data_IF_896144959658
#
_entry.id   IF_896144959658
#
_cell.length_a   1.000
_cell.length_b   1.000
_cell.length_c   1.000
_cell.angle_alpha   90.00
_cell.angle_beta   90.00
_cell.angle_gamma   90.00
#
_symmetry.space_group_name_H-M   'P 1'
#
loop_
_entity.id
_entity.type
_entity.pdbx_description
1 polymer ?
#
# COMPACT_ATOMS: atom_id res chain seq x y z
N UNK A 1 22.44 -8.64 12.45
CA UNK A 1 22.85 -9.82 11.50
C UNK A 1 22.04 -10.26 10.89
N UNK A 2 21.97 -10.44 9.77
CA UNK A 2 21.02 -11.02 8.58
C UNK A 2 21.85 -12.37 8.42
N UNK A 3 21.36 -13.37 9.08
CA UNK A 3 21.34 -15.23 8.58
C UNK A 3 22.07 -15.14 7.43
N UNK A 4 23.01 -15.58 7.11
CA UNK A 4 23.55 -16.45 6.06
C UNK A 4 22.33 -17.01 4.89
N UNK A 5 21.27 -16.94 4.51
CA UNK A 5 20.41 -17.77 4.35
C UNK A 5 20.55 -18.73 2.61
N UNK A 6 20.72 -19.76 2.87
CA UNK A 6 21.30 -20.31 1.56
C UNK A 6 19.69 -20.64 0.61
N UNK A 7 19.21 -20.66 -0.57
CA UNK A 7 18.24 -20.94 -1.32
C UNK A 7 17.91 -22.13 -1.24
N UNK A 8 18.42 -23.24 -1.22
CA UNK A 8 18.63 -24.20 -0.54
C UNK A 8 17.55 -24.64 0.50
N UNK A 9 17.53 -24.14 1.63
CA UNK A 9 17.06 -23.94 2.71
C UNK A 9 15.29 -23.81 2.75
N UNK A 10 15.02 -22.75 1.91
CA UNK A 10 14.07 -22.28 1.75
C UNK A 10 13.13 -23.05 0.34
N UNK A 11 14.14 -23.53 -0.67
CA UNK A 11 13.40 -24.34 -1.36
C UNK A 11 13.62 -26.05 -0.59
N UNK A 12 13.60 -26.71 0.03
CA UNK A 12 13.10 -27.67 1.22
C UNK A 12 12.37 -27.81 2.11
N UNK A 13 12.25 -26.49 2.77
CA UNK A 13 10.63 -26.21 3.29
C UNK A 13 9.13 -26.26 2.84
N UNK A 14 9.65 -25.47 1.54
CA UNK A 14 8.25 -25.56 0.32
C UNK A 14 8.16 -27.03 -0.16
N UNK A 15 9.01 -27.60 -0.09
CA UNK A 15 8.34 -29.12 -1.08
C UNK A 15 7.84 -30.14 -0.09
N UNK A 16 8.32 -30.07 1.44
CA UNK A 16 7.93 -30.54 3.33
C UNK A 16 6.66 -29.80 3.04
N UNK A 17 6.32 -28.67 3.19
CA UNK A 17 4.84 -28.01 3.04
C UNK A 17 3.91 -28.53 2.23
N UNK A 18 4.21 -28.71 0.94
CA UNK A 18 3.16 -29.17 -0.21
C UNK A 18 3.05 -30.69 -0.08
N UNK A 19 4.09 -30.80 0.44
CA UNK A 19 3.96 -32.92 0.22
C UNK A 19 2.92 -32.56 1.73
N UNK A 20 2.97 -32.15 2.95
CA UNK A 20 2.19 -31.93 4.52
C UNK A 20 0.60 -31.64 3.53
N UNK A 21 0.48 -30.46 3.06
CA UNK A 21 -1.07 -30.44 2.38
C UNK A 21 -1.62 -31.31 1.21
N UNK A 22 -0.56 -32.32 0.33
CA UNK A 22 -0.52 -32.91 -0.74
C UNK A 22 -1.65 -34.12 0.37
N UNK A 23 -0.40 -34.62 1.35
CA UNK A 23 -1.06 -35.96 2.70
C UNK A 23 -2.77 -35.18 3.02
N UNK A 24 -2.67 -33.92 3.36
CA UNK A 24 -4.23 -33.24 3.82
C UNK A 24 -5.14 -33.42 2.96
N UNK A 25 -4.85 -33.14 2.14
CA UNK A 25 -5.90 -33.15 0.51
C UNK A 25 -6.58 -34.31 0.52
N UNK A 26 -5.68 -35.69 0.69
CA UNK A 26 -5.64 -36.70 0.30
C UNK A 26 -6.32 -37.55 1.51
N UNK A 27 -6.64 -36.96 2.33
CA UNK A 27 -7.10 -37.14 4.02
C UNK A 27 -8.98 -36.42 3.34
N UNK A 28 -9.10 -35.62 2.43
CA UNK A 28 -10.83 -35.39 2.07
C UNK A 28 -11.53 -36.53 1.47
N UNK A 29 -12.64 -36.37 1.65
CA UNK A 29 -13.59 -37.14 1.48
C UNK A 29 -14.21 -37.02 -0.23
N UNK A 30 -14.21 -35.70 -0.52
CA UNK A 30 -14.43 -35.51 -1.90
C UNK A 30 -13.54 -35.34 -3.04
N UNK A 31 -12.21 -35.75 -2.27
CA UNK A 31 -10.68 -35.27 -3.24
C UNK A 31 -10.22 -36.74 -3.66
N UNK A 32 -9.98 -37.33 -2.54
CA UNK A 32 -9.31 -38.89 -2.50
C UNK A 32 -10.15 -39.41 -3.76
N UNK A 33 -11.87 -39.30 -3.91
CA UNK A 33 -12.27 -40.26 -4.69
C UNK A 33 -11.88 -39.75 -6.19
N UNK A 34 -11.67 -38.30 -6.69
CA UNK A 34 -10.83 -37.34 -7.31
C UNK A 34 -9.37 -37.59 -8.22
N UNK A 35 -8.48 -38.16 -6.73
CA UNK A 35 -7.29 -38.32 -7.48
C UNK A 35 -6.95 -40.35 -7.21
N UNK A 36 -7.33 -41.08 -6.00
CA UNK A 36 -7.13 -43.00 -6.34
C UNK A 36 -8.05 -43.29 -7.24
N UNK A 37 -9.11 -42.49 -7.31
CA UNK A 37 -10.45 -43.78 -7.75
C UNK A 37 -10.51 -44.61 -7.46
N UNK A 38 -10.55 -44.84 -5.85
CA UNK A 38 -10.92 -46.00 -4.88
C UNK A 38 -11.61 -45.19 -3.48
N UNK A 39 -12.75 -45.77 -3.33
CA UNK A 39 -13.45 -45.45 -1.85
C UNK A 39 -12.15 -45.82 -1.07
N UNK A 40 -11.61 -44.51 -0.18
CA UNK A 40 -10.29 -45.28 1.02
C UNK A 40 -11.27 -45.15 1.94
N UNK A 41 -10.67 -46.26 3.03
CA UNK A 41 -11.89 -46.25 4.39
C UNK A 41 -11.36 -45.78 5.12
N UNK A 42 -12.15 -45.28 6.32
CA UNK A 42 -12.42 -44.23 7.68
C UNK A 42 -11.04 -44.73 8.54
N UNK A 43 -10.07 -45.83 8.16
CA UNK A 43 -8.80 -45.74 9.29
C UNK A 43 -8.11 -44.93 8.43
N UNK A 44 -7.47 -45.19 6.86
CA UNK A 44 -6.38 -44.94 6.40
C UNK A 44 -6.53 -43.30 6.32
N UNK A 45 -7.55 -42.67 6.31
CA UNK A 45 -8.10 -41.32 5.77
C UNK A 45 -7.49 -40.69 7.45
N UNK A 46 -7.59 -41.34 8.72
CA UNK A 46 -7.34 -40.70 9.76
C UNK A 46 -5.87 -40.74 9.96
N UNK A 47 -5.40 -41.79 9.67
CA UNK A 47 -3.79 -42.09 9.24
C UNK A 47 -2.95 -40.81 8.26
N UNK A 48 -3.69 -40.42 7.04
CA UNK A 48 -3.33 -39.46 6.17
C UNK A 48 -3.30 -38.07 6.94
N UNK A 49 -4.05 -37.82 7.44
CA UNK A 49 -5.06 -36.53 8.34
C UNK A 49 -3.51 -36.28 9.00
N UNK A 50 -3.08 -37.28 10.09
CA UNK A 50 -2.31 -37.75 11.05
C UNK A 50 -1.01 -37.34 10.58
N UNK A 51 -0.61 -37.78 9.64
CA UNK A 51 0.55 -37.76 8.75
C UNK A 51 1.05 -36.18 7.97
N UNK A 52 -0.02 -35.37 7.59
CA UNK A 52 -0.35 -33.90 7.20
C UNK A 52 0.21 -33.35 8.09
N UNK A 53 -0.64 -33.30 9.43
CA UNK A 53 -0.16 -32.56 10.45
C UNK A 53 1.11 -32.52 10.95
N UNK A 54 1.67 -34.12 10.96
CA UNK A 54 2.88 -34.42 11.49
C UNK A 54 4.12 -33.47 10.72
N UNK A 55 3.79 -33.71 9.45
CA UNK A 55 4.62 -33.24 8.20
C UNK A 55 4.65 -31.44 8.63
N UNK A 56 3.19 -30.62 8.83
CA UNK A 56 3.46 -29.38 9.61
C UNK A 56 4.28 -28.77 9.95
N UNK A 57 4.21 -29.79 11.30
CA UNK A 57 4.37 -29.44 12.41
C UNK A 57 5.86 -29.36 12.30
N UNK A 58 6.28 -30.22 11.38
CA UNK A 58 8.14 -30.76 11.58
C UNK A 58 8.63 -29.24 10.53
N UNK A 59 7.86 -29.56 10.01
CA UNK A 59 8.21 -27.85 8.63
C UNK A 59 8.39 -26.33 9.89
N UNK A 60 7.24 -26.66 10.71
CA UNK A 60 7.28 -25.20 11.19
C UNK A 60 8.81 -25.12 12.40
N UNK A 61 8.96 -26.23 13.14
CA UNK A 61 10.34 -26.19 13.87
C UNK A 61 11.69 -26.21 13.28
N UNK A 62 11.30 -26.92 12.10
CA UNK A 62 12.71 -26.60 10.82
C UNK A 62 12.95 -25.12 10.20
N UNK A 63 11.70 -24.40 10.67
CA UNK A 63 11.52 -23.19 10.02
C UNK A 63 12.12 -21.96 11.49
N UNK A 64 11.62 -22.31 12.14
CA UNK A 64 12.05 -22.26 13.65
C UNK A 64 13.55 -22.24 13.98
N UNK A 65 14.12 -23.09 13.53
CA UNK A 65 15.62 -23.88 13.76
C UNK A 65 16.48 -22.65 13.08
N UNK A 66 16.33 -22.89 11.91
CA UNK A 66 16.93 -22.30 10.67
C UNK A 66 16.82 -20.60 10.43
N UNK A 67 15.79 -20.22 10.62
CA UNK A 67 15.92 -18.91 11.16
C UNK A 67 15.25 -18.02 12.17
N UNK A 68 15.77 -18.38 13.49
CA UNK A 68 15.41 -17.69 14.60
C UNK A 68 13.72 -17.16 14.32
N UNK A 69 13.33 -16.65 15.88
CA UNK A 69 11.76 -17.10 16.00
C UNK A 69 10.65 -16.12 15.41
N UNK A 70 11.45 -14.97 15.49
CA UNK A 70 10.42 -13.80 15.09
C UNK A 70 10.40 -13.78 13.36
N UNK A 71 11.72 -14.22 12.61
CA UNK A 71 11.77 -14.29 11.03
C UNK A 71 11.12 -15.52 10.72
N UNK A 72 11.30 -16.38 10.98
CA UNK A 72 10.80 -18.31 10.86
C UNK A 72 9.32 -18.08 10.73
N UNK A 73 8.69 -17.28 12.00
CA UNK A 73 7.39 -17.25 11.62
C UNK A 73 6.31 -16.79 10.28
N UNK A 74 6.92 -15.42 10.59
CA UNK A 74 6.53 -14.74 9.02
C UNK A 74 6.58 -15.83 7.87
N UNK A 75 7.76 -16.30 7.26
CA UNK A 75 7.81 -17.02 6.46
C UNK A 75 7.44 -18.45 6.25
N UNK A 76 7.36 -18.70 7.60
CA UNK A 76 6.73 -20.12 7.99
C UNK A 76 4.47 -19.75 7.09
N UNK A 77 4.30 -18.67 7.75
CA UNK A 77 2.87 -18.70 7.30
C UNK A 77 3.16 -18.47 5.52
N UNK A 78 3.92 -17.74 5.07
CA UNK A 78 4.40 -17.09 3.93
C UNK A 78 4.46 -18.63 3.18
N UNK A 79 5.15 -19.48 3.37
CA UNK A 79 4.96 -20.77 2.56
C UNK A 79 3.91 -21.81 2.53
N UNK A 80 3.16 -21.18 3.97
CA UNK A 80 2.17 -21.91 4.15
C UNK A 80 0.63 -21.45 2.76
N UNK A 81 0.35 -20.32 2.82
CA UNK A 81 -0.34 -19.81 1.97
C UNK A 81 0.33 -19.99 0.55
N UNK A 82 0.98 -20.14 0.02
CA UNK A 82 2.28 -20.25 -1.14
C UNK A 82 1.75 -22.10 -1.58
N UNK A 83 2.01 -23.01 -0.68
CA UNK A 83 2.35 -23.89 -0.67
C UNK A 83 0.35 -24.57 -0.43
N UNK A 84 -0.40 -24.01 -0.14
CA UNK A 84 -1.82 -23.97 -0.37
C UNK A 84 -2.34 -24.18 -1.44
N UNK A 85 -1.82 -22.35 -2.15
CA UNK A 85 -2.39 -22.20 -3.24
C UNK A 85 -1.81 -22.78 -4.45
N UNK A 86 -0.86 -23.23 -4.60
CA UNK A 86 -0.36 -24.16 -5.42
C UNK A 86 -1.33 -25.91 -5.42
N UNK A 87 -1.14 -26.70 -4.13
CA UNK A 87 -2.10 -27.50 -4.03
C UNK A 87 -3.54 -27.60 -4.97
N UNK A 88 -4.33 -26.19 -3.99
CA UNK A 88 -5.82 -25.79 -4.98
C UNK A 88 -6.06 -25.79 -5.93
N UNK A 89 -4.74 -25.29 -7.23
CA UNK A 89 -4.43 -25.06 -8.76
C UNK A 89 -4.55 -26.53 -9.04
N UNK A 90 -3.48 -27.05 -8.87
CA UNK A 90 -3.09 -28.55 -8.84
C UNK A 90 -3.84 -29.37 -8.74
N UNK A 91 -5.26 -29.05 -7.79
CA UNK A 91 -5.86 -30.25 -7.89
C UNK A 91 -7.24 -29.78 -8.54
N UNK A 92 -7.48 -28.75 -8.68
CA UNK A 92 -8.61 -27.81 -9.74
C UNK A 92 -8.01 -27.94 -11.38
N UNK A 93 -6.67 -28.17 -11.52
CA UNK A 93 -6.78 -28.37 -12.47
C UNK A 93 -6.55 -29.85 -13.32
N UNK A 94 -6.71 -31.22 -12.27
CA UNK A 94 -6.93 -31.98 -12.77
C UNK A 94 -7.87 -33.05 -12.04
N UNK A 95 -8.93 -31.98 -11.38
CA UNK A 95 -10.34 -31.42 -11.41
C UNK A 95 -10.62 -31.16 -13.24
N UNK A 96 -10.57 -30.34 -13.63
CA UNK A 96 -10.47 -30.03 -14.69
C UNK A 96 -10.49 -31.00 -15.77
N UNK A 97 -9.25 -31.53 -16.06
CA UNK A 97 -8.78 -32.33 -16.94
C UNK A 97 -9.58 -33.57 -16.92
N UNK A 98 -9.81 -34.34 -15.55
CA UNK A 98 -10.51 -35.41 -15.54
C UNK A 98 -12.49 -35.22 -15.81
N UNK A 99 -12.91 -34.21 -15.19
CA UNK A 99 -14.14 -33.52 -15.96
C UNK A 99 -14.32 -33.69 -17.50
N UNK A 100 -12.73 -33.02 -18.20
CA UNK A 100 -13.00 -32.45 -19.60
C UNK A 100 -13.34 -34.09 -20.18
N UNK A 101 -12.10 -34.36 -20.01
CA UNK A 101 -12.24 -36.47 -20.63
C UNK A 101 -13.25 -37.14 -20.51
N UNK A 102 -13.95 -37.00 -19.02
CA UNK A 102 -15.37 -37.73 -18.94
C UNK A 102 -16.51 -36.64 -19.93
N UNK A 103 -16.46 -35.86 -20.15
CA UNK A 103 -17.32 -34.92 -21.05
C UNK A 103 -16.96 -35.02 -22.29
N UNK A 104 -15.72 -35.11 -23.13
CA UNK A 104 -15.37 -35.34 -24.07
C UNK A 104 -16.26 -36.77 -24.45
N UNK A 105 -16.49 -37.86 -23.47
CA UNK A 105 -17.25 -39.08 -23.75
C UNK A 105 -18.34 -39.24 -23.87
N UNK A 106 -18.95 -38.12 -23.09
CA UNK A 106 -20.29 -37.78 -23.14
C UNK A 106 -20.88 -36.83 -24.18
N UNK A 107 -19.65 -35.80 -24.97
CA UNK A 107 -20.44 -35.04 -25.74
C UNK A 107 -19.99 -36.09 -27.49
N UNK A 108 -19.50 -37.12 -27.17
CA UNK A 108 -19.35 -37.98 -28.69
C UNK A 108 -21.73 -38.41 -28.40
N UNK A 109 -22.29 -38.04 -27.58
CA UNK A 109 -23.60 -38.39 -27.53
C UNK A 109 -24.32 -37.64 -27.32
N UNK A 110 -24.01 -35.97 -27.05
CA UNK A 110 -25.17 -35.27 -27.28
C UNK A 110 -24.42 -34.16 -28.01
N UNK A 111 -23.99 -34.35 -29.31
CA UNK A 111 -23.69 -33.25 -29.94
C UNK A 111 -25.51 -32.82 -30.52
N UNK A 112 -25.73 -31.89 -30.03
CA UNK A 112 -26.81 -30.95 -30.39
C UNK A 112 -27.35 -29.99 -29.26
N UNK A 113 -26.83 -28.83 -28.90
CA UNK A 113 -27.80 -27.92 -28.34
C UNK A 113 -27.12 -26.81 -27.27
N UNK A 114 -26.16 -27.41 -26.73
CA UNK A 114 -24.87 -26.05 -25.64
C UNK A 114 -23.82 -25.75 -25.93
N UNK A 115 -23.88 -25.09 -27.33
CA UNK A 115 -22.09 -24.53 -27.95
C UNK A 115 -22.48 -23.24 -27.48
N UNK A 116 -22.78 -22.21 -27.19
CA UNK A 116 -22.57 -20.63 -26.91
C UNK A 116 -21.92 -20.42 -25.35
N UNK A 117 -22.24 -20.86 -24.04
CA UNK A 117 -22.19 -20.46 -22.80
C UNK A 117 -20.84 -20.87 -21.90
N UNK A 118 -20.52 -21.81 -22.48
CA UNK A 118 -19.01 -21.78 -22.44
C UNK A 118 -17.38 -20.93 -22.73
N UNK A 119 -17.68 -20.79 -24.12
CA UNK A 119 -16.72 -19.95 -24.21
C UNK A 119 -17.10 -18.56 -24.00
N UNK A 120 -17.87 -18.15 -23.34
CA UNK A 120 -18.33 -16.49 -23.05
C UNK A 120 -18.01 -16.67 -21.74
N UNK A 121 -17.24 -17.30 -20.52
CA UNK A 121 -17.02 -17.31 -19.56
C UNK A 121 -15.74 -17.37 -19.59
N UNK A 122 -14.54 -18.38 -20.07
CA UNK A 122 -13.81 -18.06 -20.36
C UNK A 122 -12.94 -16.59 -21.10
N UNK A 123 -13.82 -16.48 -21.98
CA UNK A 123 -13.42 -14.67 -22.52
C UNK A 123 -13.80 -13.95 -21.63
N UNK A 124 -14.49 -13.93 -21.16
CA UNK A 124 -14.89 -12.65 -19.95
C UNK A 124 -13.92 -13.05 -18.98
N UNK A 125 -13.38 -14.34 -18.14
CA UNK A 125 -12.38 -14.26 -17.63
C UNK A 125 -11.22 -13.59 -17.95
N UNK A 126 -10.98 -13.95 -18.36
CA UNK A 126 -9.50 -14.04 -19.57
C UNK A 126 -9.23 -12.17 -19.86
N UNK A 127 -10.70 -11.69 -19.89
CA UNK A 127 -10.64 -10.33 -20.61
C UNK A 127 -10.42 -9.63 -19.03
N UNK A 128 -11.09 -10.03 -18.05
CA UNK A 128 -11.19 -9.62 -16.42
C UNK A 128 -9.80 -9.56 -16.57
N UNK A 129 -9.25 -10.65 -16.41
CA UNK A 129 -7.49 -10.53 -16.14
C UNK A 129 -6.77 -9.86 -16.37
N UNK A 130 -7.00 -9.27 -17.67
CA UNK A 130 -6.04 -8.11 -18.66
C UNK A 130 -6.40 -7.21 -18.10
N UNK A 131 -7.74 -6.25 -18.19
CA UNK A 131 -8.64 -5.54 -17.61
C UNK A 131 -8.43 -4.62 -16.70
N UNK A 132 -8.56 -5.74 -15.25
CA UNK A 132 -8.01 -5.43 -14.27
C UNK A 132 -6.70 -4.80 -13.79
N UNK A 133 -6.01 -5.61 -14.40
CA UNK A 133 -4.32 -4.61 -13.83
C UNK A 133 -4.28 -3.29 -15.00
N UNK A 134 -4.66 -3.48 -16.18
CA UNK A 134 -4.18 -2.35 -17.11
C UNK A 134 -4.97 -1.34 -16.06
N UNK A 135 -6.53 -1.79 -16.00
CA UNK A 135 -7.19 0.05 -15.06
C UNK A 135 -6.69 0.09 -14.20
N UNK A 136 -5.86 -0.55 -12.91
CA UNK A 136 -4.86 -0.49 -11.83
C UNK A 136 -3.83 0.23 -12.62
N UNK A 137 -3.06 0.04 -13.59
CA UNK A 137 -1.88 0.44 -14.01
C UNK A 137 -2.20 2.18 -14.71
N UNK A 138 -3.76 1.43 -15.60
CA UNK A 138 -4.21 3.40 -15.84
C UNK A 138 -4.21 4.25 -14.61
N UNK A 139 -5.07 3.58 -13.26
CA UNK A 139 -5.47 4.75 -12.50
C UNK A 139 -4.01 4.80 -11.88
N UNK A 140 -3.02 4.08 -11.67
CA UNK A 140 -1.44 4.49 -10.91
C UNK A 140 -1.16 5.53 -12.10
N UNK A 141 -1.08 5.46 -13.27
CA UNK A 141 -0.42 6.64 -14.06
C UNK A 141 -1.36 7.94 -13.41
N UNK A 142 -2.60 8.28 -13.63
CA UNK A 142 -3.36 9.55 -13.47
C UNK A 142 -2.87 9.59 -12.16
N UNK A 143 -2.56 8.94 -10.79
CA UNK A 143 -2.32 9.56 -9.52
C UNK A 143 -1.73 11.16 -9.40
N UNK A 144 -2.06 11.85 -8.64
CA UNK A 144 -1.57 12.76 -8.75
C UNK A 144 -0.39 13.38 -8.13
N UNK A 145 1.11 13.95 -8.73
CA UNK A 145 2.19 13.78 -7.92
C UNK A 145 2.26 14.36 -6.29
N UNK A 146 2.95 13.93 -5.71
CA UNK A 146 3.55 14.55 -4.35
C UNK A 146 3.49 15.84 -4.43
N UNK A 147 3.17 16.80 -3.16
CA UNK A 147 3.05 18.39 -3.79
C UNK A 147 4.31 18.41 -3.61
N UNK A 148 5.38 17.83 -3.01
CA UNK A 148 6.97 18.20 -2.71
C UNK A 148 7.70 17.63 -3.35
N UNK A 149 7.13 17.03 -4.53
CA UNK A 149 7.68 16.87 -6.22
C UNK A 149 7.36 17.65 -6.76
N UNK A 150 6.57 18.86 -6.82
CA UNK A 150 5.76 19.70 -7.75
C UNK A 150 6.95 20.52 -8.02
N UNK A 151 6.98 20.71 -9.31
CA UNK A 151 8.27 21.85 -10.05
C UNK A 151 7.71 23.40 -9.13
N UNK A 152 6.40 23.88 -8.49
CA UNK A 152 6.43 25.01 -7.98
C UNK A 152 6.68 24.69 -6.25
N UNK A 153 7.21 23.41 -5.91
CA UNK A 153 7.44 23.26 -4.32
C UNK A 153 9.10 24.11 -4.05
N UNK A 154 9.26 25.14 -3.42
CA UNK A 154 10.72 25.80 -3.01
C UNK A 154 10.74 24.77 -2.35
N UNK A 155 12.62 24.79 -2.64
CA UNK A 155 13.41 24.03 -2.40
C UNK A 155 14.89 24.87 -1.87
N UNK A 156 14.98 25.18 -0.93
CA UNK A 156 16.11 26.39 -0.09
C UNK A 156 16.36 25.58 1.30
N UNK A 157 17.28 26.72 1.70
CA UNK A 157 18.07 26.30 3.08
C UNK A 157 17.54 27.71 4.53
N UNK A 158 17.15 26.98 5.35
CA UNK A 158 17.17 28.06 6.43
C UNK A 158 18.03 27.71 7.74
N UNK A 159 18.98 28.07 8.05
CA UNK A 159 19.85 28.40 8.81
C UNK A 159 20.93 27.22 8.00
N UNK A 160 21.50 26.02 8.49
CA UNK A 160 21.75 25.02 8.03
C UNK A 160 20.85 23.68 7.30
N UNK A 161 19.44 24.02 7.72
CA UNK A 161 18.90 22.94 7.49
C UNK A 161 17.83 23.11 5.70
N UNK A 162 18.45 22.05 5.15
CA UNK A 162 17.38 22.16 4.22
C UNK A 162 16.54 21.74 3.73
N UNK A 163 15.58 22.41 2.86
CA UNK A 163 14.05 22.03 3.03
C UNK A 163 13.24 21.83 1.85
N UNK A 164 12.15 21.44 1.15
CA UNK A 164 11.03 21.86 0.59
C UNK A 164 9.60 22.03 1.24
N UNK A 165 9.39 22.79 0.99
CA UNK A 165 7.88 23.57 0.98
C UNK A 165 7.22 23.38 -0.32
N UNK A 166 6.05 23.08 0.10
CA UNK A 166 4.65 23.08 -1.23
C UNK A 166 3.44 23.29 -0.38
N UNK A 167 2.94 24.02 -1.27
CA UNK A 167 0.97 23.95 -0.98
C UNK A 167 0.60 22.84 -1.79
N UNK A 168 -0.50 22.53 -1.54
CA UNK A 168 -1.34 21.10 -1.39
C UNK A 168 -1.45 21.03 -3.09
N UNK A 169 -1.44 19.75 -3.75
CA UNK A 169 -1.42 19.75 -4.97
C UNK A 169 -2.46 20.13 -5.55
N UNK A 170 -3.14 20.83 -4.79
CA UNK A 170 -4.84 20.85 -5.76
C UNK A 170 -4.62 22.51 -5.62
N UNK A 171 -3.98 22.91 -5.03
CA UNK A 171 -3.78 24.45 -5.34
C UNK A 171 -5.21 25.22 -4.25
N UNK A 172 -6.02 24.67 -4.13
CA UNK A 172 -7.28 24.86 -3.46
C UNK A 172 -7.56 24.34 -1.98
N UNK A 173 -7.41 25.42 -1.49
CA UNK A 173 -7.74 25.71 -0.05
C UNK A 173 -9.14 24.98 0.12
N UNK A 174 -9.68 24.57 1.40
CA UNK A 174 -10.75 24.53 2.22
C UNK A 174 -11.47 25.54 2.78
N UNK A 175 -13.02 25.47 2.96
CA UNK A 175 -13.20 26.62 3.62
C UNK A 175 -14.48 25.51 5.06
N UNK A 176 -13.79 26.08 6.27
CA UNK A 176 -13.92 25.61 7.09
C UNK A 176 -16.04 26.11 7.23
N UNK A 177 -16.76 24.74 8.24
CA UNK A 177 -18.15 25.43 8.33
C UNK A 177 -18.26 26.51 8.49
N UNK A 178 -17.06 27.40 9.97
CA UNK A 178 -17.89 28.82 9.96
C UNK A 178 -16.94 29.68 9.22
N UNK A 179 -17.06 29.19 7.94
CA UNK A 179 -16.87 29.94 6.41
C UNK A 179 -15.40 30.82 6.79
N UNK A 180 -14.44 29.99 6.80
CA UNK A 180 -12.95 30.44 7.30
C UNK A 180 -12.01 30.15 6.37
N UNK A 181 -11.92 30.63 5.09
CA UNK A 181 -10.63 29.61 3.92
C UNK A 181 -9.75 29.51 4.64
N UNK A 182 -8.75 28.27 4.85
CA UNK A 182 -7.81 27.52 4.73
C UNK A 182 -7.05 26.91 4.23
N UNK A 183 -5.64 27.00 4.05
CA UNK A 183 -5.04 26.39 3.41
C UNK A 183 -3.91 25.32 3.66
N UNK A 184 -3.67 23.85 2.96
CA UNK A 184 -2.66 23.12 3.65
C UNK A 184 -1.62 23.39 2.95
N UNK A 185 -0.40 23.33 3.98
CA UNK A 185 1.28 23.44 3.39
C UNK A 185 1.98 22.05 3.49
N UNK A 186 3.00 21.50 2.84
CA UNK A 186 3.55 20.47 3.14
C UNK A 186 4.98 20.88 3.25
N UNK A 187 5.58 19.90 4.51
CA UNK A 187 7.11 20.69 4.69
C UNK A 187 8.13 19.16 4.38
N UNK A 188 9.05 19.38 3.93
CA UNK A 188 10.30 18.75 3.99
C UNK A 188 11.47 18.55 4.88
N UNK A 189 11.86 18.45 5.52
CA UNK A 189 13.51 18.69 5.82
C UNK A 189 14.08 17.23 5.16
N UNK A 190 15.35 17.81 5.25
CA UNK A 190 17.15 16.73 4.80
C UNK A 190 16.76 16.00 6.35
N UNK A 191 17.07 14.46 5.74
CA UNK A 191 16.66 13.56 6.64
C UNK A 191 17.49 13.51 7.98
N UNK A 192 18.70 13.52 7.48
CA UNK A 192 19.84 14.17 8.61
C UNK A 192 19.59 15.39 9.68
N UNK A 193 18.75 16.85 9.08
CA UNK A 193 18.05 18.00 9.34
C UNK A 193 16.89 17.71 10.31
N UNK A 194 16.21 16.51 9.79
CA UNK A 194 14.57 16.48 10.56
C UNK A 194 15.11 16.11 12.38
N UNK A 195 16.01 15.16 12.65
CA UNK A 195 16.43 14.99 13.89
C UNK A 195 17.19 16.23 15.23
N UNK A 196 17.22 17.14 14.32
CA UNK A 196 18.12 18.07 14.86
C UNK A 196 16.39 19.41 15.34
N UNK A 197 15.27 18.59 14.51
CA UNK A 197 14.31 20.41 14.69
C UNK A 197 13.33 19.91 15.39
N UNK A 198 13.20 20.88 16.45
CA UNK A 198 12.35 20.49 17.35
C UNK A 198 11.01 20.75 16.72
N UNK A 199 10.64 21.82 16.26
CA UNK A 199 9.49 22.52 15.67
C UNK A 199 9.80 23.24 15.04
N UNK A 200 8.53 23.02 13.34
CA UNK A 200 8.36 24.39 12.56
C UNK A 200 7.61 24.95 12.62
N UNK A 201 7.15 26.11 12.15
CA UNK A 201 5.82 27.31 12.26
C UNK A 201 5.83 27.83 11.18
N UNK A 202 4.29 27.71 11.14
CA UNK A 202 3.99 28.51 8.98
C UNK A 202 2.84 29.06 10.18
N UNK A 203 3.44 30.97 9.50
CA UNK A 203 2.30 31.84 9.83
C UNK A 203 2.39 33.07 8.66
N UNK A 204 0.91 33.41 8.51
CA UNK A 204 0.65 34.35 7.55
C UNK A 204 1.56 35.77 8.45
N UNK A 205 2.53 36.50 7.43
CA UNK A 205 2.92 37.46 8.26
C UNK A 205 3.89 37.24 9.40
N UNK A 206 4.82 37.94 9.39
CA UNK A 206 5.93 38.33 10.59
C UNK A 206 5.27 37.96 11.73
N UNK A 207 5.90 36.70 12.66
CA UNK A 207 5.11 36.84 13.73
C UNK A 207 5.94 37.85 14.99
N UNK A 208 5.10 38.51 15.41
CA UNK A 208 5.09 39.57 16.14
C UNK A 208 6.29 39.22 17.62
N UNK A 209 6.01 38.32 18.41
CA UNK A 209 7.02 37.57 19.73
C UNK A 209 7.00 35.87 19.03
N UNK A 210 8.04 35.54 20.00
CA UNK A 210 8.25 33.90 19.95
C UNK A 210 6.82 33.28 20.80
N UNK A 211 6.16 33.89 21.70
CA UNK A 211 5.06 33.04 21.70
C UNK A 211 3.70 33.17 20.92
N UNK A 212 4.09 33.61 19.43
CA UNK A 212 3.08 33.68 18.25
C UNK A 212 3.85 33.45 16.89
N UNK A 213 4.04 32.12 16.73
CA UNK A 213 5.00 31.63 15.62
C UNK A 213 4.50 31.38 14.99
N UNK A 214 2.94 31.23 15.23
CA UNK A 214 1.77 30.15 14.01
C UNK A 214 1.41 28.81 14.51
N UNK A 215 1.02 28.37 13.20
CA UNK A 215 0.78 26.86 13.25
C UNK A 215 1.85 25.99 12.69
N UNK A 216 2.08 25.03 13.83
CA UNK A 216 3.19 23.80 13.92
C UNK A 216 2.94 23.26 12.99
N UNK A 217 3.75 22.87 12.04
CA UNK A 217 4.02 21.56 11.31
C UNK A 217 4.26 20.58 12.04
N UNK A 218 2.86 19.67 11.74
CA UNK A 218 3.12 18.43 12.56
C UNK A 218 2.35 17.19 11.54
N UNK A 219 3.54 16.00 11.95
CA UNK A 219 3.11 14.45 11.23
C UNK A 219 3.86 13.72 11.99
N UNK A 220 3.21 11.95 11.99
CA UNK A 220 4.23 11.14 12.36
C UNK A 220 5.97 10.85 11.48
N UNK A 221 5.39 11.58 10.74
CA UNK A 221 6.60 10.96 9.55
C UNK A 221 7.52 12.10 9.18
N UNK A 222 8.43 12.44 8.41
CA UNK A 222 8.81 13.21 7.78
C UNK A 222 8.07 14.23 6.73
N UNK A 223 7.32 14.15 6.42
CA UNK A 223 5.89 15.11 5.68
C UNK A 223 5.41 15.67 6.34
N UNK A 224 5.66 16.86 6.68
CA UNK A 224 5.23 17.61 8.03
C UNK A 224 3.90 18.79 7.66
N UNK A 225 2.92 18.72 7.79
CA UNK A 225 1.80 19.94 7.32
C UNK A 225 1.35 20.29 8.19
N UNK A 226 1.52 22.21 7.65
CA UNK A 226 0.17 22.73 8.53
C UNK A 226 -0.99 23.08 7.81
N UNK A 227 -1.87 23.55 8.38
CA UNK A 227 -3.06 24.31 7.91
C UNK A 227 -3.67 25.16 8.27
N UNK A 228 -3.11 26.54 7.43
CA UNK A 228 -2.92 28.09 7.88
C UNK A 228 -4.36 28.79 7.72
N UNK A 229 -4.62 29.68 8.21
CA UNK A 229 -5.85 30.56 7.99
C UNK A 229 -5.98 31.74 7.01
N UNK A 230 -6.36 31.83 5.64
CA UNK A 230 -6.22 33.16 4.55
C UNK A 230 -6.64 34.37 5.08
N UNK A 231 -6.91 34.97 5.74
CA UNK A 231 -7.79 35.58 5.90
C UNK A 231 -6.81 37.41 5.61
N UNK A 232 -7.27 38.11 5.44
CA UNK A 232 -6.76 39.45 5.34
C UNK A 232 -5.75 39.74 4.37
N UNK A 233 -5.44 38.75 2.95
CA UNK A 233 -4.26 38.85 2.69
C UNK A 233 -4.26 40.02 1.15
N UNK A 234 -2.92 40.81 1.44
CA UNK A 234 -2.52 41.65 0.72
C UNK A 234 -1.41 41.67 -0.09
N UNK A 235 -1.44 42.59 -1.33
CA UNK A 235 -0.01 42.47 -1.60
C UNK A 235 1.24 42.15 -1.38
N UNK A 236 1.44 42.53 -0.22
CA UNK A 236 2.19 42.46 0.80
C UNK A 236 2.74 41.21 1.63
N UNK A 237 1.49 40.74 1.81
CA UNK A 237 1.28 39.40 2.90
C UNK A 237 2.36 38.35 2.37
N UNK A 238 3.11 37.93 3.36
CA UNK A 238 4.44 36.96 3.29
C UNK A 238 4.08 35.91 4.20
N UNK A 239 4.79 34.74 3.38
CA UNK A 239 4.35 33.18 3.98
C UNK A 239 5.99 33.25 5.06
N UNK A 240 5.68 32.98 6.46
CA UNK A 240 7.01 32.95 7.33
C UNK A 240 6.91 31.94 7.57
N UNK A 241 8.02 30.91 7.57
CA UNK A 241 8.65 29.72 8.00
C UNK A 241 9.17 29.99 9.34
N UNK A 242 9.21 29.31 10.69
CA UNK A 242 10.01 29.74 11.72
C UNK A 242 10.13 27.89 12.04
N UNK A 243 11.65 28.20 12.32
CA UNK A 243 12.23 26.54 12.61
C UNK A 243 13.08 26.77 13.91
N UNK A 244 12.70 25.94 14.96
CA UNK A 244 13.47 25.56 16.06
C UNK A 244 14.34 24.54 16.21
N UNK A 245 15.59 25.09 16.53
CA UNK A 245 16.12 23.83 16.69
C UNK A 245 16.10 23.48 18.18
N UNK A 246 16.64 22.02 18.51
CA UNK A 246 16.80 21.27 19.51
C UNK A 246 17.62 21.91 20.08
N UNK A 247 18.61 22.61 19.98
CA UNK A 247 19.93 23.66 20.91
C UNK A 247 18.87 24.88 21.15
N UNK A 248 17.88 25.22 20.79
CA UNK A 248 16.73 26.41 21.24
C UNK A 248 17.01 28.01 20.00
N UNK A 249 17.92 27.50 19.11
CA UNK A 249 18.07 28.36 17.89
C UNK A 249 17.29 28.41 17.35
N UNK A 250 16.65 29.56 16.81
CA UNK A 250 15.73 30.26 16.35
C UNK A 250 15.79 30.78 14.84
N UNK A 251 15.54 29.97 14.03
CA UNK A 251 15.33 30.65 12.21
C UNK A 251 14.42 30.61 11.39
N UNK A 252 14.39 32.25 10.64
CA UNK A 252 12.97 32.38 9.82
C UNK A 252 13.70 32.52 8.82
N UNK A 253 12.67 32.20 8.03
CA UNK A 253 12.66 33.24 6.46
C UNK A 253 11.16 32.83 5.72
N UNK A 254 10.77 33.90 4.98
CA UNK A 254 9.78 34.31 4.51
C UNK A 254 9.74 34.40 2.76
N UNK A 255 8.70 34.29 2.16
CA UNK A 255 8.43 34.49 0.82
C UNK A 255 6.69 35.41 0.43
N UNK A 256 6.92 36.27 -0.61
CA UNK A 256 5.88 36.93 -0.71
C UNK A 256 4.63 35.61 -1.35
N UNK A 257 3.00 35.62 -0.63
CA UNK A 257 2.53 34.82 -1.22
C UNK A 257 1.82 34.96 -2.69
N UNK A 258 2.07 36.07 -2.71
CA UNK A 258 1.66 36.58 -4.86
C UNK A 258 2.49 35.81 -5.55
N UNK A 259 3.67 36.10 -5.33
CA UNK A 259 5.08 35.51 -6.26
C UNK A 259 4.85 34.03 -5.83
N UNK A 260 5.25 33.66 -4.95
CA UNK A 260 4.99 31.87 -4.89
C UNK A 260 4.33 31.35 -4.76
N UNK A 261 3.09 31.62 -4.50
CA UNK A 261 1.66 30.42 -4.30
C UNK A 261 0.56 31.17 -4.78
N UNK A 262 0.44 31.27 -6.61
CA UNK A 262 -0.81 31.86 -6.88
C UNK A 262 -1.85 30.91 -7.48
N UNK A 263 -1.87 29.74 -7.48
CA UNK A 263 -3.03 28.66 -7.69
C UNK A 263 -3.58 28.91 -5.85
N UNK A 264 -3.00 29.17 -4.85
CA UNK A 264 -3.94 29.68 -3.44
C UNK A 264 -4.31 30.56 -3.72
N UNK A 265 -3.82 31.85 -4.38
CA UNK A 265 -4.39 33.65 -4.64
C UNK A 265 -5.86 33.20 -5.62
N UNK A 266 -5.58 32.49 -6.57
CA UNK A 266 -6.35 32.18 -7.39
C UNK A 266 -7.72 31.92 -6.98
N UNK A 267 -7.64 30.46 -6.50
CA UNK A 267 -8.60 30.28 -5.27
C UNK A 267 -9.90 31.06 -4.34
N UNK A 268 -8.40 31.66 -3.65
CA UNK A 268 -8.88 32.71 -2.18
C UNK A 268 -9.87 34.16 -3.08
N UNK A 269 -9.38 34.31 -4.35
CA UNK A 269 -10.00 35.37 -4.93
C UNK A 269 -11.32 35.19 -5.54
N UNK A 270 -11.16 33.72 -6.01
CA UNK A 270 -12.81 32.99 -6.79
C UNK A 270 -13.71 33.14 -5.57
N UNK A 271 -13.28 32.26 -4.38
CA UNK A 271 -13.89 32.19 -3.15
C UNK A 271 -14.69 33.75 -2.74
N UNK A 272 -13.70 34.65 -2.87
CA UNK A 272 -14.11 35.86 -2.02
C UNK A 272 -15.21 36.52 -3.20
N UNK A 273 -15.43 36.39 -4.32
CA UNK A 273 -16.05 36.78 -5.29
C UNK A 273 -17.26 36.24 -5.29
N UNK A 274 -17.84 34.94 -5.31
CA UNK A 274 -18.51 33.89 -4.68
C UNK A 274 -19.29 34.26 -3.62
N UNK A 275 -19.11 34.97 -2.56
CA UNK A 275 -19.66 35.30 -1.58
C UNK A 275 -19.55 36.97 -0.55
N UNK A 276 -19.24 37.78 -1.83
CA UNK A 276 -19.69 39.12 -1.93
C UNK A 276 -20.83 39.03 -2.33
N UNK A 277 -21.41 38.64 -2.78
CA UNK A 277 -23.21 38.73 -3.50
C UNK A 277 -23.73 38.14 -2.49
#
# INVERSE_FOLDING_TARGET
MMPNVSIFGYLFVIILAIIGFLFLAMGSKKESLVLLNREISNKERILFKSFGWSFLVVTFFICVYLWTFSYGMFLYFGVLILASLLVIVFIGFKAYKKEKNNFENISSKEQNENLEKFDFVKIVGILALVLLPLGVAYSLFTLPKHPLVSENAIKDKIGEFEFVLAEHISGKGFITPQGMPMQTFHLRFCESCDLKIKYAYLRVNKPRNLSNLGIVFDSPYWDRTSTIQLNNLNDKSELWLTVLNSNGEVYQKSWNIKENFPKTLEWLEKYKMENIK
#
